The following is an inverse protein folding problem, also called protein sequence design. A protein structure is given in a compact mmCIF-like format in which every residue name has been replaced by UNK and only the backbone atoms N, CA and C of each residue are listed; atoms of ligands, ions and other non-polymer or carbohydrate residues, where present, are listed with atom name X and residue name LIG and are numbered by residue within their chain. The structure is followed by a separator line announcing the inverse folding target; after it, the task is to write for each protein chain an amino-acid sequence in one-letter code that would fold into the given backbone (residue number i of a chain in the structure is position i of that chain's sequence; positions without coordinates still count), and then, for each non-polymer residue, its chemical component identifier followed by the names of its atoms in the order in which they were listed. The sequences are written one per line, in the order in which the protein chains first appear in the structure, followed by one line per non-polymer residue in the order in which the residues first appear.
data_IF_818408566407
#
_entry.id   IF_818408566407
#
_cell.length_a   1.000
_cell.length_b   1.000
_cell.length_c   1.000
_cell.angle_alpha   90.00
_cell.angle_beta   90.00
_cell.angle_gamma   90.00
#
_symmetry.space_group_name_H-M   'P 1'
#
loop_
_entity.id
_entity.type
_entity.pdbx_description
1 polymer ?
#
# COMPACT_ATOMS: atom_id res chain seq x y z
N UNK A 1 16.35 -16.09 22.29
CA UNK A 1 17.04 -16.24 21.00
C UNK A 1 16.41 -17.17 19.78
N UNK A 2 17.55 -18.43 20.27
CA UNK A 2 17.08 -19.66 18.99
C UNK A 2 15.84 -19.48 18.60
N UNK A 3 14.39 -19.44 19.85
CA UNK A 3 12.82 -19.49 19.70
C UNK A 3 12.36 -18.67 18.47
N UNK A 4 12.93 -17.58 18.66
CA UNK A 4 12.55 -16.55 17.90
C UNK A 4 12.74 -16.50 16.62
N UNK A 5 14.07 -16.89 15.82
CA UNK A 5 14.75 -17.34 14.68
C UNK A 5 14.20 -18.15 14.26
N UNK A 6 13.28 -19.54 14.40
CA UNK A 6 12.79 -20.80 14.34
C UNK A 6 11.29 -20.23 14.17
N UNK A 7 10.84 -19.00 15.25
CA UNK A 7 9.50 -18.79 14.53
C UNK A 7 9.61 -18.32 13.77
N UNK A 8 10.54 -16.91 13.23
CA UNK A 8 10.24 -15.92 12.33
C UNK A 8 10.34 -16.79 10.73
N UNK A 9 11.70 -17.92 10.41
CA UNK A 9 11.68 -19.02 9.67
C UNK A 9 10.60 -19.97 9.24
N UNK A 10 9.91 -20.03 10.30
CA UNK A 10 8.62 -21.30 9.98
C UNK A 10 7.50 -20.34 9.54
N UNK A 11 7.16 -19.13 10.54
CA UNK A 11 6.36 -18.00 9.99
C UNK A 11 6.31 -17.70 7.98
N UNK A 12 7.90 -17.09 7.74
CA UNK A 12 8.02 -16.61 6.35
C UNK A 12 7.78 -17.33 5.60
N UNK A 13 8.30 -19.09 5.91
CA UNK A 13 8.05 -20.22 4.99
C UNK A 13 6.64 -20.54 4.98
N UNK A 14 5.82 -20.31 5.98
CA UNK A 14 4.37 -20.95 5.72
C UNK A 14 3.14 -19.79 4.73
N UNK A 15 3.97 -18.37 5.33
CA UNK A 15 3.33 -17.64 4.59
C UNK A 15 3.72 -17.42 2.85
N UNK A 16 4.92 -17.68 2.77
CA UNK A 16 5.26 -17.97 1.52
C UNK A 16 4.49 -19.00 0.63
N UNK A 17 4.59 -20.10 1.09
CA UNK A 17 3.30 -20.79 0.27
C UNK A 17 1.83 -20.26 0.52
N UNK A 18 1.58 -19.94 1.42
CA UNK A 18 0.49 -19.43 1.63
C UNK A 18 0.18 -18.48 0.19
N UNK A 19 0.93 -16.96 0.35
CA UNK A 19 0.56 -15.99 -0.63
C UNK A 19 0.69 -16.08 -1.61
N UNK A 20 1.47 -17.41 -2.18
CA UNK A 20 1.55 -17.83 -3.60
C UNK A 20 0.21 -18.28 -4.46
N UNK A 21 -0.70 -18.50 -3.71
CA UNK A 21 -1.96 -18.42 -4.31
C UNK A 21 -2.93 -17.35 -4.51
N UNK A 22 -2.97 -16.32 -3.64
CA UNK A 22 -3.60 -15.16 -4.13
C UNK A 22 -2.62 -14.41 -5.38
N UNK A 23 -1.56 -14.41 -5.45
CA UNK A 23 -0.19 -13.74 -6.35
C UNK A 23 -0.86 -14.46 -7.34
N UNK A 24 -0.90 -15.70 -7.58
CA UNK A 24 -1.69 -16.43 -8.48
C UNK A 24 -2.23 -15.77 -9.59
N UNK A 25 -3.73 -15.99 -8.37
CA UNK A 25 -4.81 -15.48 -8.90
C UNK A 25 -4.73 -14.15 -9.25
N UNK A 26 -4.27 -13.28 -8.92
CA UNK A 26 -3.65 -11.50 -9.16
C UNK A 26 -3.07 -11.91 -10.56
N UNK A 27 -1.90 -12.46 -10.78
CA UNK A 27 -1.36 -12.51 -12.35
C UNK A 27 -2.00 -13.04 -12.99
N UNK A 28 -3.11 -14.43 -12.63
CA UNK A 28 -4.16 -15.20 -13.94
C UNK A 28 -5.26 -14.07 -14.58
N UNK A 29 -6.16 -13.33 -13.11
CA UNK A 29 -6.96 -12.65 -13.52
C UNK A 29 -5.99 -11.05 -14.25
N UNK A 30 -5.19 -10.55 -13.93
CA UNK A 30 -4.25 -9.81 -15.01
C UNK A 30 -3.51 -10.02 -16.26
N UNK A 31 -3.72 -10.87 -16.49
CA UNK A 31 -2.67 -11.71 -17.82
C UNK A 31 -3.06 -10.49 -18.84
N UNK A 32 -4.42 -10.23 -19.23
CA UNK A 32 -4.49 -9.14 -20.63
C UNK A 32 -3.34 -7.73 -19.96
N UNK A 33 -3.33 -7.37 -18.80
CA UNK A 33 -2.63 -5.97 -18.94
C UNK A 33 -0.97 -6.38 -18.18
N UNK A 34 -0.45 -7.52 -18.76
CA UNK A 34 0.80 -7.79 -18.62
C UNK A 34 0.83 -8.73 -17.20
N UNK A 35 -0.11 -9.52 -16.25
CA UNK A 35 -0.04 -9.70 -14.74
C UNK A 35 0.87 -8.64 -13.76
N UNK A 36 1.29 -9.21 -12.92
CA UNK A 36 2.06 -8.76 -11.49
C UNK A 36 3.54 -8.34 -12.61
N UNK A 37 3.77 -6.99 -12.24
CA UNK A 37 4.84 -5.92 -12.74
C UNK A 37 4.14 -4.87 -14.14
N UNK A 38 2.76 -5.51 -14.66
CA UNK A 38 2.32 -4.94 -15.51
C UNK A 38 1.66 -3.29 -15.24
N UNK A 39 0.30 -3.08 -16.35
CA UNK A 39 0.34 -1.14 -16.25
C UNK A 39 -0.46 -1.66 -14.49
N UNK A 40 -1.77 -2.37 -14.80
CA UNK A 40 -2.54 -2.45 -13.38
C UNK A 40 -2.14 -3.07 -12.48
N UNK A 41 -1.22 -4.07 -12.22
CA UNK A 41 -0.37 -4.03 -11.23
C UNK A 41 1.19 -3.81 -11.33
N UNK A 42 1.40 -2.92 -11.11
CA UNK A 42 2.49 -2.39 -11.32
C UNK A 42 3.63 -3.12 -9.69
N UNK A 43 4.78 -3.62 -9.99
CA UNK A 43 5.61 -4.02 -9.34
C UNK A 43 7.16 -3.99 -9.69
N UNK A 44 7.51 -2.52 -8.70
CA UNK A 44 8.36 -1.85 -9.19
C UNK A 44 9.33 -2.10 -8.28
N UNK A 45 9.36 -2.68 -7.41
CA UNK A 45 10.60 -3.49 -6.60
C UNK A 45 11.11 -4.96 -7.10
N UNK A 46 9.81 -5.73 -7.28
CA UNK A 46 9.82 -6.94 -7.67
C UNK A 46 10.67 -7.16 -9.36
N UNK A 47 10.43 -5.94 -10.22
CA UNK A 47 11.00 -5.87 -11.70
C UNK A 47 11.96 -5.36 -11.15
N UNK A 48 12.78 -4.16 -10.59
CA UNK A 48 13.93 -4.32 -10.20
C UNK A 48 15.06 -5.34 -9.97
N UNK A 49 14.29 -6.35 -8.93
CA UNK A 49 14.70 -7.69 -8.39
C UNK A 49 15.07 -8.59 -9.82
N UNK A 50 14.15 -8.33 -10.54
CA UNK A 50 14.22 -9.40 -11.69
C UNK A 50 15.26 -9.03 -12.85
N UNK A 51 14.80 -7.76 -13.00
CA UNK A 51 16.14 -7.10 -13.63
C UNK A 51 17.80 -7.06 -13.65
N UNK A 52 17.68 -7.04 -12.26
CA UNK A 52 19.03 -7.37 -11.56
C UNK A 52 19.85 -9.04 -11.83
N UNK A 53 18.30 -10.32 -11.24
CA UNK A 53 19.00 -11.31 -11.86
C UNK A 53 19.00 -11.94 -13.24
N UNK A 54 17.98 -10.99 -13.82
CA UNK A 54 18.70 -11.25 -15.47
C UNK A 54 19.52 -10.84 -15.74
N UNK A 55 19.86 -9.80 -15.55
CA UNK A 55 21.43 -9.04 -15.84
C UNK A 55 22.46 -9.79 -15.61
N UNK A 56 22.56 -10.34 -14.07
CA UNK A 56 23.64 -11.17 -13.83
C UNK A 56 23.73 -12.49 -14.54
N UNK A 57 22.87 -12.91 -14.64
CA UNK A 57 22.23 -14.44 -15.12
C UNK A 57 22.84 -14.26 -16.53
N UNK A 58 22.21 -13.55 -17.44
CA UNK A 58 22.66 -13.18 -19.02
C UNK A 58 23.79 -12.71 -19.42
N UNK A 59 24.95 -12.52 -18.26
CA UNK A 59 25.95 -11.58 -18.14
C UNK A 59 25.67 -10.18 -18.73
N UNK A 60 25.10 -9.41 -19.23
CA UNK A 60 25.02 -7.96 -19.75
C UNK A 60 24.32 -7.02 -18.14
N UNK A 61 25.25 -7.19 -17.37
CA UNK A 61 24.71 -6.24 -16.30
C UNK A 61 25.59 -5.28 -16.06
N UNK A 62 24.72 -3.84 -16.19
CA UNK A 62 25.97 -2.47 -16.09
C UNK A 62 26.50 -2.37 -15.37
N UNK A 63 27.10 -2.96 -15.05
CA UNK A 63 28.12 -3.01 -13.75
C UNK A 63 28.99 -1.29 -13.57
N UNK A 64 29.11 -0.40 -14.49
CA UNK A 64 29.06 0.93 -14.62
C UNK A 64 27.97 1.76 -13.80
N UNK A 65 27.20 1.46 -13.94
CA UNK A 65 25.49 2.16 -13.41
C UNK A 65 25.51 1.57 -12.01
N UNK A 66 25.72 0.70 -11.79
CA UNK A 66 25.67 -0.20 -10.54
C UNK A 66 26.51 0.69 -9.54
N UNK A 67 28.00 0.69 -9.63
CA UNK A 67 29.14 1.37 -9.22
C UNK A 67 29.00 2.67 -8.96
N UNK A 68 27.88 3.61 -10.04
CA UNK A 68 28.01 4.94 -9.63
C UNK A 68 26.85 5.14 -8.63
N UNK A 69 25.88 4.18 -8.35
CA UNK A 69 24.62 4.30 -7.73
C UNK A 69 25.03 3.92 -6.64
N UNK A 70 26.14 2.85 -6.17
CA UNK A 70 27.12 2.87 -4.63
C UNK A 70 27.54 4.02 -4.27
N UNK A 71 28.27 4.60 -5.18
CA UNK A 71 28.74 6.21 -4.96
C UNK A 71 27.99 7.60 -4.54
N UNK A 72 26.92 7.13 -5.52
CA UNK A 72 25.87 8.52 -5.17
C UNK A 72 25.15 8.05 -3.72
N UNK A 73 24.87 6.76 -3.28
CA UNK A 73 24.81 6.24 -2.09
C UNK A 73 25.77 6.50 -0.93
N UNK A 74 27.16 6.50 -1.24
CA UNK A 74 27.99 6.77 0.02
C UNK A 74 27.99 8.82 -0.18
N UNK A 75 27.84 9.16 -1.43
CA UNK A 75 27.72 10.43 -1.31
C UNK A 75 26.99 10.92 -0.45
N UNK A 76 25.26 10.63 -0.18
CA UNK A 76 24.22 10.97 0.22
C UNK A 76 24.35 10.62 1.80
N UNK A 77 25.31 9.74 1.86
CA UNK A 77 25.56 8.90 3.70
C UNK A 77 26.38 10.24 4.16
N UNK A 78 28.03 10.73 3.08
CA UNK A 78 28.43 11.72 3.79
C UNK A 78 28.32 12.97 3.97
N UNK A 79 27.05 13.64 2.85
CA UNK A 79 26.44 14.69 3.49
C UNK A 79 25.23 14.73 4.58
N UNK A 80 25.28 13.63 5.04
CA UNK A 80 23.80 13.86 5.94
C UNK A 80 22.99 13.44 5.55
N UNK A 81 22.48 13.55 4.15
CA UNK A 81 21.15 13.56 3.86
C UNK A 81 20.13 13.16 4.59
N UNK A 82 19.11 13.46 5.26
CA UNK A 82 18.29 13.24 6.50
C UNK A 82 17.22 11.98 5.76
N UNK A 83 17.18 11.33 4.71
CA UNK A 83 16.87 10.14 4.57
C UNK A 83 17.24 10.01 2.90
N UNK A 84 18.31 9.15 2.60
CA UNK A 84 18.93 8.46 1.29
C UNK A 84 18.11 7.88 0.93
N UNK A 85 17.33 6.76 1.87
CA UNK A 85 16.47 5.82 1.38
C UNK A 85 15.28 6.44 0.36
N UNK A 86 14.33 7.00 1.23
CA UNK A 86 13.68 7.60 0.17
C UNK A 86 14.11 8.45 -0.74
N UNK A 87 15.29 8.72 -0.74
CA UNK A 87 15.44 9.68 -2.12
C UNK A 87 15.84 8.67 -3.39
N UNK A 88 16.60 7.19 -2.80
CA UNK A 88 16.79 6.23 -4.17
C UNK A 88 15.18 5.70 -4.20
N UNK A 89 14.76 5.15 -3.39
CA UNK A 89 13.11 5.34 -3.25
C UNK A 89 12.07 5.81 -4.42
N UNK A 90 12.26 7.05 -4.40
CA UNK A 90 11.46 8.02 -5.16
C UNK A 90 11.93 7.99 -6.25
N UNK A 91 13.08 7.79 -6.66
CA UNK A 91 13.80 7.79 -8.48
C UNK A 91 13.70 6.63 -8.88
N UNK A 92 12.95 5.75 -8.62
CA UNK A 92 12.76 4.61 -8.96
C UNK A 92 10.88 4.36 -9.17
N UNK A 93 10.24 4.96 -8.31
CA UNK A 93 9.08 4.49 -8.31
C UNK A 93 7.75 5.44 -9.51
N UNK A 94 7.18 4.91 -10.05
CA UNK A 94 6.31 5.87 -11.10
C UNK A 94 5.48 7.22 -10.61
N UNK A 95 5.41 7.67 -11.62
CA UNK A 95 5.34 9.03 -10.94
C UNK A 95 3.54 9.10 -10.38
N UNK A 96 2.90 8.20 -10.63
CA UNK A 96 1.19 7.91 -10.16
C UNK A 96 1.71 7.45 -9.02
N UNK A 97 2.26 6.29 -8.45
CA UNK A 97 2.58 6.02 -6.87
C UNK A 97 3.01 7.27 -6.35
N UNK A 98 4.20 7.65 -6.72
CA UNK A 98 4.82 8.70 -5.97
C UNK A 98 3.32 10.07 -5.38
N UNK A 99 2.91 10.20 -6.09
CA UNK A 99 1.89 11.45 -6.30
C UNK A 99 0.50 10.89 -5.35
N UNK A 100 0.53 9.56 -5.12
CA UNK A 100 -0.82 8.99 -4.36
C UNK A 100 -0.11 9.14 -2.73
N UNK A 101 1.74 8.45 -2.52
CA UNK A 101 2.28 8.82 -1.81
C UNK A 101 2.26 10.18 -0.95
N UNK A 102 2.42 11.18 -1.95
CA UNK A 102 2.15 12.58 -1.63
C UNK A 102 1.28 12.56 -0.85
N UNK A 103 -0.12 12.64 -1.36
CA UNK A 103 -1.29 13.26 -1.30
C UNK A 103 -1.50 12.49 0.35
N UNK A 104 -1.15 11.41 0.13
CA UNK A 104 -1.39 10.69 1.78
C UNK A 104 -0.41 11.27 2.64
N UNK A 105 0.43 11.52 2.46
CA UNK A 105 1.74 12.16 3.42
C UNK A 105 0.88 14.08 4.16
N UNK A 106 0.50 14.68 2.88
CA UNK A 106 -0.63 15.65 2.84
C UNK A 106 -1.38 15.48 3.62
N UNK A 107 -2.49 14.41 3.79
CA UNK A 107 -3.53 13.94 4.55
C UNK A 107 -3.12 13.46 6.18
N UNK A 108 -2.05 13.31 6.20
CA UNK A 108 -1.36 13.01 7.38
C UNK A 108 -0.92 14.68 8.05
N UNK A 109 -0.43 15.18 7.49
CA UNK A 109 0.12 16.33 7.80
C UNK A 109 -1.04 17.28 7.67
N UNK A 110 -1.88 17.40 7.39
CA UNK A 110 -3.54 18.21 7.74
C UNK A 110 -3.76 17.49 9.51
N UNK A 111 -3.77 16.21 9.16
CA UNK A 111 -4.56 15.33 10.79
C UNK A 111 -3.74 15.71 11.74
N UNK A 112 -2.00 15.76 11.75
CA UNK A 112 -0.98 16.08 13.05
C UNK A 112 -1.32 17.74 12.76
N UNK A 113 -1.30 18.61 12.19
CA UNK A 113 -1.84 19.65 12.01
C UNK A 113 -3.34 20.41 13.22
N UNK A 114 -4.41 19.20 12.50
CA UNK A 114 -5.18 19.60 13.78
C UNK A 114 -5.21 19.03 15.21
N UNK A 115 -4.54 17.53 14.77
CA UNK A 115 -4.35 17.49 16.57
C UNK A 115 -3.48 18.47 17.48
N UNK A 116 -2.79 18.93 16.43
CA UNK A 116 -1.71 19.98 17.41
C UNK A 116 -2.99 21.00 17.89
N UNK A 117 -4.06 21.72 17.12
CA UNK A 117 -4.74 22.62 17.48
C UNK A 117 -5.92 22.00 18.59
N UNK A 118 -5.60 20.60 18.89
CA UNK A 118 -6.57 20.27 20.55
C UNK A 118 -5.43 20.36 21.66
N UNK A 119 -4.33 20.53 21.97
CA UNK A 119 -3.17 20.48 22.78
C UNK A 119 -3.79 19.10 23.32
N UNK A 120 -3.29 17.65 22.57
CA UNK A 120 -3.22 16.93 23.40
C UNK A 120 -2.30 16.27 24.25
N UNK A 121 -2.36 15.95 25.24
CA UNK A 121 -1.52 15.29 25.95
C UNK A 121 -0.50 14.52 25.63
N UNK A 122 0.43 14.07 26.27
CA UNK A 122 1.73 13.03 25.51
C UNK A 122 0.81 11.73 25.14
N UNK A 123 0.06 11.19 26.02
CA UNK A 123 -0.57 10.20 25.84
C UNK A 123 -1.39 10.12 24.97
N UNK A 124 -2.46 10.76 25.26
CA UNK A 124 -3.59 10.95 23.98
C UNK A 124 -2.93 11.26 22.32
N UNK A 125 -1.66 11.92 22.26
CA UNK A 125 -1.04 12.01 20.98
C UNK A 125 -0.66 10.30 20.65
N UNK A 126 -0.13 9.74 21.46
CA UNK A 126 0.64 8.60 20.80
C UNK A 126 -1.05 7.84 20.44
N UNK A 127 -2.16 7.57 21.16
CA UNK A 127 -3.22 7.16 21.04
C UNK A 127 -3.84 7.24 19.60
N UNK A 128 -3.52 8.91 19.11
CA UNK A 128 -3.74 9.19 17.87
C UNK A 128 -3.24 8.63 16.97
N UNK A 129 -1.93 8.35 16.89
CA UNK A 129 -0.98 7.92 15.85
C UNK A 129 -1.37 6.31 15.69
N UNK A 130 -1.46 6.06 16.88
CA UNK A 130 -1.83 4.54 16.72
C UNK A 130 -2.86 4.17 16.37
N UNK A 131 -4.10 4.72 16.32
CA UNK A 131 -5.45 4.80 15.94
C UNK A 131 -5.23 5.26 14.66
N UNK A 132 -4.51 6.18 14.01
CA UNK A 132 -4.01 6.18 12.95
C UNK A 132 -3.65 5.44 11.78
N UNK A 133 -2.78 5.03 12.52
CA UNK A 133 -2.08 3.93 11.51
C UNK A 133 -2.79 2.51 11.42
N UNK A 134 -3.74 2.19 12.72
CA UNK A 134 -4.43 0.68 12.44
C UNK A 134 -5.64 1.57 11.26
N UNK A 135 -6.07 2.45 11.41
CA UNK A 135 -7.29 2.84 10.17
C UNK A 135 -6.98 2.95 9.25
N UNK A 136 -5.60 3.52 8.74
CA UNK A 136 -4.66 3.30 7.80
C UNK A 136 -4.73 1.81 7.04
N UNK A 137 -3.81 0.78 7.87
CA UNK A 137 -3.62 -0.39 7.49
C UNK A 137 -4.52 -1.35 7.16
N UNK A 138 -6.02 -1.12 8.33
CA UNK A 138 -7.31 -1.53 7.79
C UNK A 138 -7.28 -1.11 6.38
N UNK A 139 -7.80 0.17 5.84
CA UNK A 139 -8.28 0.76 4.38
C UNK A 139 -7.13 0.05 3.44
N UNK A 140 -5.98 -0.74 3.57
CA UNK A 140 -4.92 -1.49 2.71
C UNK A 140 -5.48 -2.46 2.69
N UNK A 141 -5.80 -3.37 3.65
CA UNK A 141 -5.96 -4.58 3.86
C UNK A 141 -7.23 -4.77 3.48
N UNK A 142 -8.53 -4.04 3.91
CA UNK A 142 -9.46 -4.27 3.09
C UNK A 142 -9.72 -3.97 1.59
N UNK A 143 -8.82 -3.28 0.88
CA UNK A 143 -8.61 -3.29 -0.50
C UNK A 143 -7.72 -4.55 -1.21
N UNK A 144 -6.83 -4.74 -0.86
CA UNK A 144 -6.57 -5.94 -0.91
C UNK A 144 -7.27 -7.05 -0.75
N UNK A 145 -7.61 -7.29 -0.02
CA UNK A 145 -8.91 -8.69 0.13
C UNK A 145 -9.53 -8.58 -0.73
N UNK A 146 -10.03 -7.47 -0.60
CA UNK A 146 -11.34 -7.35 -1.89
C UNK A 146 -10.77 -7.22 -3.22
N UNK A 147 -9.46 -6.73 -3.78
CA UNK A 147 -8.88 -7.14 -5.19
C UNK A 147 -8.42 -8.72 -5.48
N UNK A 148 -8.16 -8.69 -4.46
CA UNK A 148 -7.90 -10.96 -4.30
C UNK A 148 -9.25 -11.83 -4.24
N UNK A 149 -10.41 -11.05 -3.45
CA UNK A 149 -11.66 -11.87 -3.81
C UNK A 149 -11.85 -11.52 -6.10
N UNK A 150 -11.56 -10.12 -5.92
CA UNK A 150 -12.63 -9.93 -7.57
C UNK A 150 -11.36 -10.47 -8.20
N UNK A 151 -10.24 -10.70 -8.09
CA UNK A 151 -9.35 -11.81 -9.22
C UNK A 151 -9.90 -12.75 -9.15
N UNK A 152 -10.06 -13.49 -8.08
CA UNK A 152 -10.81 -14.91 -8.14
C UNK A 152 -11.77 -15.11 -8.48
N UNK A 153 -13.20 -13.95 -8.44
CA UNK A 153 -14.32 -14.03 -8.98
C UNK A 153 -14.17 -14.08 -10.73
N UNK A 154 -13.44 -13.13 -11.02
CA UNK A 154 -12.90 -12.86 -12.19
C UNK A 154 -12.47 -13.96 -13.27
N UNK A 155 -11.48 -15.19 -12.28
CA UNK A 155 -10.96 -16.02 -12.76
C UNK A 155 -12.18 -17.09 -12.99
N UNK A 156 -12.70 -17.33 -11.86
CA UNK A 156 -14.12 -18.24 -12.03
C UNK A 156 -15.26 -17.52 -13.39
N UNK A 157 -15.19 -16.33 -14.10
CA UNK A 157 -15.64 -15.98 -15.26
C UNK A 157 -16.94 -15.62 -14.44
N UNK A 158 -16.54 -14.66 -13.90
CA UNK A 158 -17.74 -14.21 -13.23
C UNK A 158 -17.30 -12.67 -13.27
N UNK A 159 -17.91 -11.78 -14.32
CA UNK A 159 -17.61 -10.50 -15.25
C UNK A 159 -17.44 -9.54 -14.23
N UNK A 160 -18.64 -9.32 -13.24
CA UNK A 160 -18.78 -8.31 -12.25
C UNK A 160 -19.83 -8.38 -11.31
N UNK A 161 -18.81 -8.15 -9.59
CA UNK A 161 -20.39 -8.29 -8.61
C UNK A 161 -21.57 -7.63 -8.99
N UNK A 162 -21.56 -6.60 -10.02
CA UNK A 162 -22.74 -5.58 -10.08
C UNK A 162 -23.89 -6.52 -11.04
N UNK A 163 -23.12 -7.49 -12.47
CA UNK A 163 -23.96 -8.18 -13.11
C UNK A 163 -24.53 -9.52 -12.04
N UNK A 164 -24.09 -10.01 -11.13
CA UNK A 164 -24.34 -11.13 -10.25
C UNK A 164 -25.64 -10.64 -9.44
N UNK A 165 -24.92 -9.38 -8.64
CA UNK A 165 -26.69 -8.63 -8.03
C UNK A 165 -27.63 -8.15 -8.67
N UNK A 166 -27.38 -7.55 -9.78
CA UNK A 166 -28.23 -6.54 -10.28
C UNK A 166 -28.69 -7.20 -11.73
N UNK A 167 -27.80 -7.77 -12.42
CA UNK A 167 -27.85 -8.54 -13.94
C UNK A 167 -27.54 -7.72 -14.90
N UNK A 168 -27.26 -6.60 -14.64
CA UNK A 168 -26.22 -5.02 -15.26
C UNK A 168 -25.01 -4.92 -15.68
N UNK A 169 -24.59 -4.98 -16.33
CA UNK A 169 -23.23 -5.25 -16.54
C UNK A 169 -22.34 -3.60 -15.78
N UNK A 170 -23.29 -2.45 -15.67
CA UNK A 170 -22.82 -1.13 -15.26
C UNK A 170 -24.37 -0.35 -15.02
N UNK A 171 -24.36 0.38 -13.92
CA UNK A 171 -25.24 1.18 -13.38
C UNK A 171 -24.83 2.36 -14.61
N UNK A 172 -26.15 2.84 -15.68
CA UNK A 172 -25.94 4.21 -16.08
C UNK A 172 -25.85 5.46 -15.45
N UNK A 173 -25.93 5.35 -14.35
CA UNK A 173 -25.52 6.59 -13.33
C UNK A 173 -23.87 6.98 -13.24
N UNK A 174 -23.21 5.81 -13.45
CA UNK A 174 -21.78 5.60 -12.89
C UNK A 174 -21.33 6.40 -13.98
N UNK A 175 -21.70 6.76 -15.29
CA UNK A 175 -20.81 6.74 -16.39
C UNK A 175 -20.97 8.26 -16.25
N UNK A 176 -21.97 9.15 -15.71
CA UNK A 176 -22.26 10.09 -16.02
C UNK A 176 -21.75 10.75 -14.46
N UNK A 177 -22.23 10.18 -13.46
CA UNK A 177 -21.63 10.69 -11.83
C UNK A 177 -20.55 10.10 -11.52
N UNK A 178 -19.99 8.97 -11.84
CA UNK A 178 -18.76 8.69 -11.60
C UNK A 178 -17.39 9.20 -11.05
N UNK A 179 -17.16 10.45 -11.69
CA UNK A 179 -16.48 11.19 -11.47
C UNK A 179 -16.52 12.22 -10.02
N UNK A 180 -17.88 12.02 -10.24
CA UNK A 180 -18.20 13.05 -8.67
C UNK A 180 -18.14 11.72 -7.83
N UNK A 181 -18.40 10.65 -7.86
CA UNK A 181 -18.91 9.69 -6.95
C UNK A 181 -17.67 9.25 -6.55
N UNK A 182 -16.36 9.45 -7.13
CA UNK A 182 -15.30 8.94 -6.46
C UNK A 182 -14.66 10.04 -5.86
N UNK A 183 -14.48 11.34 -6.53
CA UNK A 183 -14.10 12.56 -5.26
C UNK A 183 -14.78 12.59 -4.28
N UNK A 184 -15.95 11.89 -4.08
CA UNK A 184 -16.92 12.06 -2.89
C UNK A 184 -16.43 11.18 -2.17
N UNK A 185 -16.02 9.58 -2.58
CA UNK A 185 -15.29 8.69 -1.56
C UNK A 185 -14.17 8.85 -0.97
N UNK A 186 -13.37 9.65 -2.04
CA UNK A 186 -11.67 10.04 -1.64
C UNK A 186 -12.45 10.90 -0.75
N UNK A 187 -12.81 12.14 -0.59
CA UNK A 187 -13.62 13.00 0.36
C UNK A 187 -13.85 12.55 1.54
N UNK A 188 -14.38 11.18 1.77
CA UNK A 188 -14.93 10.74 2.79
C UNK A 188 -13.86 9.79 3.19
N UNK A 189 -13.43 9.13 2.71
CA UNK A 189 -11.89 8.33 3.36
C UNK A 189 -11.08 9.34 3.84
N UNK A 190 -10.43 10.38 3.41
CA UNK A 190 -9.77 11.31 3.66
C UNK A 190 -9.89 11.98 5.18
N UNK A 191 -11.83 12.14 5.56
CA UNK A 191 -12.25 13.13 6.39
C UNK A 191 -12.12 11.60 7.19
N UNK A 192 -12.39 10.42 7.34
CA UNK A 192 -12.32 9.10 7.85
C UNK A 192 -10.87 9.04 8.59
N UNK A 193 -9.99 9.24 7.84
CA UNK A 193 -8.30 9.23 8.12
C UNK A 193 -8.49 10.24 9.10
N UNK A 194 -8.69 11.36 9.26
CA UNK A 194 -8.55 12.64 9.88
C UNK A 194 -9.54 12.11 11.53
N UNK A 195 -10.87 12.39 11.26
CA UNK A 195 -11.37 12.52 12.12
C UNK A 195 -11.71 10.94 13.21
N UNK A 196 -11.13 10.21 12.50
CA UNK A 196 -11.83 8.53 13.23
C UNK A 196 -9.96 8.53 14.74
N UNK A 197 -8.75 8.96 14.15
CA UNK A 197 -7.84 8.77 14.84
C UNK A 197 -8.15 10.41 16.37
N UNK A 198 -9.05 11.72 15.88
CA UNK A 198 -9.29 12.70 16.63
C UNK A 198 -10.50 12.35 17.60
N UNK A 199 -11.57 11.26 17.01
CA UNK A 199 -12.20 10.89 18.31
C UNK A 199 -11.95 10.48 19.58
N UNK A 200 -12.27 11.12 20.27
CA UNK A 200 -11.88 11.15 21.74
C UNK A 200 -13.03 9.82 22.52
N UNK A 201 -13.01 8.86 21.90
CA UNK A 201 -13.80 7.79 22.52
C UNK A 201 -13.81 7.70 24.43
N UNK A 202 -14.94 8.25 24.66
CA UNK A 202 -15.17 8.26 25.88
C UNK A 202 -15.19 6.75 26.27
N UNK A 203 -14.14 7.22 27.89
CA UNK A 203 -14.22 5.96 28.34
C UNK A 203 -15.12 5.44 28.74
N UNK A 204 -15.43 3.98 28.54
CA UNK A 204 -16.54 3.11 28.41
C UNK A 204 -15.82 1.60 28.06
N UNK A 205 -15.10 1.12 28.87
CA UNK A 205 -14.85 -0.48 29.50
C UNK A 205 -14.23 -0.20 30.29
N UNK A 206 -14.68 0.24 31.77
CA UNK A 206 -14.86 -0.86 32.93
C UNK A 206 -13.56 -1.22 33.31
N UNK A 207 -12.59 -0.48 34.22
CA UNK A 207 -12.96 -0.26 35.76
C UNK A 207 -13.62 -1.27 36.18
N UNK A 208 -14.14 -2.48 36.13
CA UNK A 208 -14.71 -3.66 36.51
C UNK A 208 -14.37 -4.76 37.02
N UNK A 209 -12.98 -5.46 37.83
CA UNK A 209 -13.08 -6.69 37.84
C UNK A 209 -11.77 -7.88 37.23
#
# INVERSE_FOLDING_TARGET
PWKMEVVEVLSVTAVSFFLLLPIIALHEANLASGGIGGRELPAPQAGLMAELAQGIVGGQMPWGLLVMGCLFGIGLVMIEAPSPMLIAVGMYLPLETTSSIFVGGVIKWLADRWAARRNLTPEENLKFEERGTLVASGFIAGEAITGILLAVLFIKGVPSLTRVFTGREAFPFLASWGGYLSLMVFATIAYCLIQVPLRKRGEGVSDRA
#
